data_IF_751676486419
#
_entry.id   IF_751676486419
#
_cell.length_a   1.000
_cell.length_b   1.000
_cell.length_c   1.000
_cell.angle_alpha   90.00
_cell.angle_beta   90.00
_cell.angle_gamma   90.00
#
_symmetry.space_group_name_H-M   'P 1'
#
loop_
_entity.id
_entity.type
_entity.pdbx_description
1 polymer ?
#
# COMPACT_ATOMS: atom_id res chain seq x y z
N UNK A 1 37.92 3.31 -4.78
CA UNK A 1 37.28 4.00 -4.02
C UNK A 1 36.44 2.77 -3.25
N UNK A 2 36.66 2.55 -1.62
CA UNK A 2 36.29 1.87 -0.49
C UNK A 2 34.80 1.26 -1.10
N UNK A 3 34.55 0.40 -0.95
CA UNK A 3 33.39 -1.03 -0.82
C UNK A 3 32.40 0.26 0.43
N UNK A 4 31.40 0.36 0.09
CA UNK A 4 30.75 0.94 1.24
C UNK A 4 30.48 -0.49 2.42
N UNK A 5 30.21 0.15 3.82
CA UNK A 5 30.39 -0.78 4.66
C UNK A 5 28.85 -1.26 5.40
N UNK A 6 28.24 -1.77 5.87
CA UNK A 6 26.89 -1.57 6.62
C UNK A 6 26.99 -0.63 7.69
N UNK A 7 28.01 -0.57 8.43
CA UNK A 7 28.36 0.25 9.75
C UNK A 7 27.83 1.57 9.08
N UNK A 8 28.51 1.90 7.83
CA UNK A 8 28.68 3.77 7.02
C UNK A 8 27.28 3.68 6.98
N UNK A 9 26.72 2.47 6.47
CA UNK A 9 24.42 2.63 6.02
C UNK A 9 24.25 3.25 7.15
N UNK A 10 23.84 2.25 8.20
CA UNK A 10 23.56 2.46 9.65
C UNK A 10 23.77 3.57 10.36
N UNK A 11 25.07 4.19 10.37
CA UNK A 11 25.62 5.54 10.95
C UNK A 11 24.59 6.58 10.24
N UNK A 12 24.80 6.42 8.53
CA UNK A 12 24.46 7.56 7.83
C UNK A 12 22.73 7.50 8.12
N UNK A 13 22.01 6.56 7.71
CA UNK A 13 20.75 6.63 8.17
C UNK A 13 20.44 6.82 9.56
N UNK A 14 20.67 6.68 10.46
CA UNK A 14 20.35 7.22 11.79
C UNK A 14 20.49 8.04 12.23
N UNK A 15 21.88 8.67 11.71
CA UNK A 15 22.26 10.44 11.72
C UNK A 15 20.87 11.03 11.00
N UNK A 16 20.77 10.91 9.44
CA UNK A 16 19.63 11.21 8.82
C UNK A 16 18.00 11.44 9.47
N UNK A 17 17.75 10.09 10.37
CA UNK A 17 16.68 10.44 11.08
C UNK A 17 16.36 11.13 12.16
N UNK A 18 17.48 10.72 13.13
CA UNK A 18 17.75 11.99 14.40
C UNK A 18 18.18 13.19 14.11
N UNK A 19 18.76 13.68 13.10
CA UNK A 19 19.41 14.63 13.13
C UNK A 19 18.72 15.71 12.10
N UNK A 20 17.97 15.17 10.99
CA UNK A 20 17.09 15.75 10.15
C UNK A 20 16.07 15.91 10.17
N UNK A 21 15.50 15.25 10.41
CA UNK A 21 14.05 14.72 10.66
C UNK A 21 13.66 14.77 12.01
N UNK A 22 13.89 14.55 13.43
CA UNK A 22 13.64 14.57 14.39
C UNK A 22 14.28 15.63 15.33
N UNK A 23 15.29 16.45 15.15
CA UNK A 23 15.76 17.69 15.39
C UNK A 23 15.82 19.03 14.71
N UNK A 24 15.04 18.19 13.23
CA UNK A 24 14.55 20.06 12.55
C UNK A 24 15.83 19.95 11.96
N UNK A 25 17.32 19.42 11.83
CA UNK A 25 18.52 20.49 11.43
C UNK A 25 18.52 20.16 9.78
N UNK A 26 17.65 21.02 9.09
CA UNK A 26 17.96 21.44 7.63
C UNK A 26 19.32 21.69 7.03
N UNK A 27 20.35 21.87 7.98
CA UNK A 27 21.95 22.60 7.38
C UNK A 27 22.09 20.98 7.71
N UNK A 28 22.02 20.17 7.85
CA UNK A 28 22.76 18.94 8.04
C UNK A 28 22.12 17.62 6.45
N UNK A 29 21.26 18.35 5.83
CA UNK A 29 21.49 17.71 4.41
C UNK A 29 22.39 17.47 3.16
N UNK A 30 23.30 18.63 3.36
CA UNK A 30 24.04 18.69 2.71
C UNK A 30 25.86 17.69 3.15
N UNK A 31 25.91 17.38 4.37
CA UNK A 31 26.46 16.76 4.85
C UNK A 31 26.38 15.35 4.88
N UNK A 32 24.88 14.62 4.94
CA UNK A 32 24.27 13.25 4.85
C UNK A 32 23.95 12.89 3.34
N UNK A 33 23.94 13.68 2.62
CA UNK A 33 23.86 13.52 0.92
C UNK A 33 24.92 13.95 0.33
N UNK A 34 24.87 12.88 -1.23
CA UNK A 34 25.97 13.39 -1.94
C UNK A 34 25.53 14.88 -2.87
N UNK A 35 26.38 14.95 -3.53
CA UNK A 35 25.88 16.76 -4.42
C UNK A 35 24.85 16.11 -5.54
N UNK A 36 25.23 14.83 -6.26
CA UNK A 36 24.26 14.16 -7.40
C UNK A 36 23.50 13.76 -6.82
N UNK A 37 22.98 13.81 -5.80
CA UNK A 37 21.52 13.06 -4.85
C UNK A 37 20.39 13.23 -5.72
N UNK A 38 19.75 11.92 -5.77
CA UNK A 38 18.35 12.13 -6.19
C UNK A 38 16.98 11.45 -5.78
N UNK A 39 16.43 12.02 -5.45
CA UNK A 39 14.54 11.75 -4.97
C UNK A 39 13.87 10.82 -6.28
N UNK A 40 13.28 10.21 -6.27
CA UNK A 40 12.57 9.29 -7.16
C UNK A 40 11.17 9.10 -6.90
N UNK A 41 10.71 10.19 -5.80
CA UNK A 41 9.34 10.40 -5.40
C UNK A 41 9.69 11.99 -5.15
N UNK A 42 9.62 12.98 -6.05
CA UNK A 42 9.73 14.14 -5.89
C UNK A 42 8.04 14.55 -5.88
N UNK A 43 7.63 15.63 -4.99
CA UNK A 43 6.33 15.97 -5.31
C UNK A 43 5.97 16.91 -6.63
N UNK A 44 4.71 16.86 -7.35
CA UNK A 44 4.44 17.88 -8.31
C UNK A 44 5.35 18.61 -8.68
N UNK A 45 6.03 19.16 -9.07
CA UNK A 45 6.73 20.52 -9.87
C UNK A 45 8.29 20.65 -8.47
N UNK A 46 8.21 19.40 -7.70
CA UNK A 46 9.88 19.35 -7.21
C UNK A 46 10.66 19.14 -7.87
N UNK A 47 11.98 19.53 -8.39
CA UNK A 47 13.39 18.85 -8.45
C UNK A 47 13.90 17.91 -7.83
N UNK A 48 13.88 16.65 -8.70
CA UNK A 48 14.35 15.44 -8.24
C UNK A 48 15.73 15.78 -7.63
N UNK A 49 16.44 16.97 -7.78
CA UNK A 49 17.83 17.23 -7.25
C UNK A 49 17.92 17.47 -5.66
N UNK A 50 19.27 17.26 -5.33
CA UNK A 50 19.42 18.07 -3.78
C UNK A 50 18.57 19.31 -3.11
N UNK A 51 18.81 20.08 -4.20
CA UNK A 51 18.56 21.26 -4.05
C UNK A 51 16.55 21.38 -4.29
N UNK A 52 16.07 20.44 -4.83
CA UNK A 52 14.24 20.52 -4.74
C UNK A 52 14.18 19.84 -3.53
N UNK A 53 14.75 18.69 -3.24
CA UNK A 53 14.54 17.94 -1.86
C UNK A 53 14.38 19.11 -0.86
N UNK A 54 15.63 19.63 -0.75
CA UNK A 54 16.37 20.54 0.30
C UNK A 54 14.70 21.53 0.73
N UNK A 55 14.59 22.33 -0.66
CA UNK A 55 12.99 22.87 -0.28
C UNK A 55 12.01 22.75 0.08
N UNK A 56 11.98 21.41 -0.04
CA UNK A 56 10.86 20.54 0.08
C UNK A 56 10.60 20.87 1.72
N UNK A 57 11.88 19.82 1.89
CA UNK A 57 12.20 20.12 3.46
C UNK A 57 12.02 20.49 4.27
N UNK A 58 12.42 21.72 4.01
CA UNK A 58 12.38 23.21 4.70
C UNK A 58 10.31 23.46 5.02
N UNK A 59 10.13 23.78 3.85
CA UNK A 59 8.46 23.78 4.03
C UNK A 59 7.56 22.50 4.54
N UNK A 60 7.84 21.28 4.43
CA UNK A 60 7.26 20.35 5.18
C UNK A 60 7.99 20.45 6.64
N UNK A 61 8.78 21.05 7.16
CA UNK A 61 9.17 20.99 8.65
C UNK A 61 8.34 22.14 8.97
N UNK A 62 8.48 23.35 8.55
CA UNK A 62 7.58 24.70 8.70
C UNK A 62 6.25 24.30 8.98
N UNK A 63 5.57 23.49 8.13
CA UNK A 63 4.54 23.51 8.07
C UNK A 63 4.06 22.54 9.05
N UNK A 64 4.76 21.45 9.62
CA UNK A 64 4.52 20.51 10.46
C UNK A 64 6.11 20.48 11.49
N UNK A 65 5.79 21.87 12.58
CA UNK A 65 6.70 21.87 13.52
C UNK A 65 7.26 21.24 14.89
N UNK A 66 6.12 19.81 14.77
CA UNK A 66 6.12 18.55 15.63
C UNK A 66 6.29 17.91 14.93
N UNK A 67 6.86 17.60 13.85
CA UNK A 67 7.42 16.66 12.77
C UNK A 67 7.81 15.37 13.59
N UNK A 68 7.59 14.72 13.51
CA UNK A 68 8.47 13.00 14.36
C UNK A 68 8.17 12.12 13.27
N UNK A 69 9.60 11.12 12.91
CA UNK A 69 9.50 9.85 12.14
C UNK A 69 10.19 9.09 13.05
N UNK A 70 9.15 8.48 13.63
CA UNK A 70 9.63 6.67 14.74
C UNK A 70 9.68 5.66 13.22
N UNK A 71 11.02 5.03 13.05
CA UNK A 71 12.04 4.13 12.58
C UNK A 71 11.07 3.17 13.59
N UNK A 72 10.35 1.90 12.79
CA UNK A 72 9.84 0.41 13.14
C UNK A 72 10.86 -0.31 12.97
N UNK A 73 11.48 -0.22 11.67
CA UNK A 73 12.43 -1.58 11.06
C UNK A 73 13.74 -0.87 10.24
N UNK A 74 14.71 -1.69 9.86
CA UNK A 74 15.57 -1.32 9.17
C UNK A 74 15.89 -2.51 8.34
N UNK A 75 15.89 -2.68 7.53
CA UNK A 75 16.69 -3.98 6.30
C UNK A 75 17.59 -3.52 5.49
N UNK A 76 18.81 -3.84 5.94
CA UNK A 76 19.86 -3.86 5.20
C UNK A 76 20.86 -4.62 4.10
N UNK A 77 20.77 -4.35 2.94
CA UNK A 77 21.94 -5.22 2.07
C UNK A 77 22.70 -4.10 0.99
N UNK A 78 23.90 -4.55 1.62
CA UNK A 78 24.90 -3.97 0.96
C UNK A 78 25.40 -2.58 1.21
N UNK A 79 25.03 -1.97 -0.15
CA UNK A 79 24.89 -0.32 0.43
C UNK A 79 23.57 0.25 0.90
N UNK A 80 22.46 -0.08 0.80
CA UNK A 80 21.28 0.06 0.62
C UNK A 80 20.50 -0.35 1.99
N UNK A 81 19.66 0.36 2.62
CA UNK A 81 18.54 0.18 3.49
C UNK A 81 16.98 0.26 3.17
N UNK A 82 16.23 -0.27 3.93
CA UNK A 82 15.24 -0.16 3.53
C UNK A 82 14.52 0.52 5.02
N UNK A 83 13.90 1.85 5.37
CA UNK A 83 13.13 2.34 6.66
C UNK A 83 11.84 1.85 7.01
N UNK A 84 10.86 1.33 7.82
CA UNK A 84 9.65 1.02 7.34
C UNK A 84 9.20 1.84 9.20
N UNK A 85 8.49 2.60 9.27
CA UNK A 85 7.87 3.66 10.18
C UNK A 85 6.54 4.17 10.36
N UNK A 86 6.31 5.43 11.24
CA UNK A 86 5.63 5.83 11.34
C UNK A 86 6.45 7.62 11.49
N UNK A 87 5.06 8.26 10.24
CA UNK A 87 5.51 9.83 10.41
C UNK A 87 4.20 10.49 11.35
N UNK A 88 4.60 11.46 12.40
CA UNK A 88 3.77 12.43 12.77
C UNK A 88 3.52 13.58 12.59
N UNK A 89 2.87 14.63 13.06
CA UNK A 89 2.69 15.87 13.07
C UNK A 89 1.68 16.70 12.84
N UNK A 90 1.45 17.69 13.12
CA UNK A 90 0.32 18.59 13.16
C UNK A 90 0.42 19.87 11.78
N UNK A 91 -0.28 19.83 11.08
CA UNK A 91 0.00 20.76 10.31
C UNK A 91 -0.72 22.09 11.01
N UNK A 92 0.53 22.98 10.85
CA UNK A 92 0.25 24.22 11.88
C UNK A 92 0.70 25.39 10.82
N UNK A 93 0.99 25.10 9.86
CA UNK A 93 1.58 26.22 8.69
C UNK A 93 0.62 25.52 7.86
N UNK A 94 0.90 26.99 6.59
CA UNK A 94 0.38 26.06 4.82
C UNK A 94 1.20 25.10 4.82
N UNK A 95 0.64 24.16 3.82
CA UNK A 95 1.64 23.23 2.96
C UNK A 95 1.63 23.21 2.10
N UNK A 96 1.99 23.13 0.73
CA UNK A 96 1.43 22.47 -0.57
C UNK A 96 0.57 23.23 -1.01
N UNK A 97 0.20 24.49 -0.86
CA UNK A 97 -1.20 25.79 -0.94
C UNK A 97 -2.10 25.35 -0.20
N UNK A 98 -2.62 24.68 0.82
CA UNK A 98 -3.63 24.39 1.55
C UNK A 98 -3.30 25.08 2.56
N UNK A 99 -4.15 25.66 3.44
CA UNK A 99 -4.28 26.36 4.36
C UNK A 99 -4.04 25.35 6.14
N UNK A 100 -3.43 26.00 7.08
CA UNK A 100 -2.91 25.46 8.21
C UNK A 100 -4.53 24.43 8.46
N UNK A 101 -4.12 23.23 8.88
CA UNK A 101 -5.83 22.61 9.08
C UNK A 101 -5.60 22.64 10.71
N UNK A 102 -4.78 22.73 11.29
CA UNK A 102 -4.74 22.63 12.55
C UNK A 102 -4.39 21.03 13.25
N UNK A 103 -4.74 20.42 12.33
CA UNK A 103 -5.25 18.68 12.92
C UNK A 103 -3.95 17.62 12.80
N UNK A 104 -3.73 16.85 13.56
CA UNK A 104 -2.82 15.39 13.73
C UNK A 104 -2.89 14.41 12.82
N UNK A 105 -1.55 14.32 12.11
CA UNK A 105 -1.63 13.35 10.78
C UNK A 105 -0.56 12.39 11.15
N UNK A 106 -0.92 11.15 11.10
CA UNK A 106 -0.04 10.13 11.44
C UNK A 106 0.04 9.33 9.90
N UNK A 107 0.92 8.73 9.05
CA UNK A 107 0.74 8.00 8.09
C UNK A 107 2.11 6.98 8.42
N UNK A 108 1.78 6.05 7.55
CA UNK A 108 2.68 4.85 7.72
C UNK A 108 3.60 5.47 6.23
N UNK A 109 5.08 5.32 6.38
CA UNK A 109 6.24 5.62 5.52
C UNK A 109 6.66 4.66 5.47
N UNK A 110 7.61 4.03 4.26
CA UNK A 110 8.32 3.01 3.31
C UNK A 110 9.39 4.16 3.10
N UNK A 111 10.77 4.14 3.46
CA UNK A 111 11.94 4.61 2.66
C UNK A 111 13.09 3.52 2.03
N UNK A 112 13.51 3.52 0.84
CA UNK A 112 14.29 2.78 0.34
C UNK A 112 15.62 4.05 0.18
N UNK A 113 16.74 3.63 0.66
CA UNK A 113 17.53 4.67 0.60
C UNK A 113 19.01 3.85 0.03
N UNK A 114 20.06 4.22 -1.24
CA UNK A 114 21.31 4.10 -1.41
C UNK A 114 22.16 4.97 -0.56
N UNK A 115 23.26 4.20 -0.21
CA UNK A 115 24.77 5.19 0.07
C UNK A 115 25.76 5.03 -0.31
N UNK A 116 26.69 5.66 -0.83
CA UNK A 116 28.25 5.53 -1.01
C UNK A 116 29.17 6.16 0.56
N UNK A 117 29.50 5.41 1.08
CA UNK A 117 30.27 5.41 2.20
C UNK A 117 29.02 5.23 3.29
N UNK A 118 28.88 7.13 3.83
CA UNK A 118 27.85 7.47 5.11
C UNK A 118 26.94 8.31 4.74
N UNK A 119 27.03 8.58 3.39
CA UNK A 119 26.46 9.56 2.43
C UNK A 119 25.01 8.86 1.45
N UNK A 120 23.86 9.46 1.57
CA UNK A 120 23.22 9.01 0.78
C UNK A 120 23.32 9.75 -0.70
N UNK A 121 22.83 8.36 -1.77
CA UNK A 121 23.19 8.82 -3.34
C UNK A 121 21.56 8.78 -3.68
N UNK A 122 20.79 8.27 -3.74
CA UNK A 122 19.69 7.93 -3.99
C UNK A 122 18.30 7.64 -2.98
N UNK A 123 16.74 7.96 -3.04
CA UNK A 123 16.01 7.44 -2.23
C UNK A 123 14.88 7.47 -3.49
N UNK A 124 13.78 6.29 -3.03
CA UNK A 124 12.49 5.99 -2.97
C UNK A 124 11.72 6.10 -1.82
N UNK A 125 11.05 6.42 -2.03
CA UNK A 125 9.89 7.04 -1.02
C UNK A 125 8.49 6.56 -1.36
N UNK A 126 7.91 5.58 -0.48
CA UNK A 126 6.54 5.29 -0.17
C UNK A 126 5.53 5.36 0.43
N UNK A 127 4.37 4.79 0.29
CA UNK A 127 3.86 5.15 1.91
C UNK A 127 1.99 5.21 1.79
N UNK A 128 1.27 5.28 2.69
CA UNK A 128 -0.19 5.29 3.28
C UNK A 128 -0.68 6.66 3.54
N UNK A 129 -0.04 7.72 3.15
CA UNK A 129 -0.84 8.92 3.54
C UNK A 129 -2.38 9.35 3.17
N UNK A 130 -3.51 8.13 3.60
CA UNK A 130 -4.64 8.39 3.40
C UNK A 130 -5.28 9.77 4.47
N UNK A 131 -4.52 10.01 5.19
CA UNK A 131 -4.98 11.14 6.16
C UNK A 131 -4.53 12.55 5.36
N UNK A 132 -2.95 12.53 5.26
CA UNK A 132 -2.42 13.25 4.03
C UNK A 132 -3.31 13.99 2.83
N UNK A 133 -4.08 12.43 2.23
CA UNK A 133 -4.33 12.93 0.64
C UNK A 133 -5.75 13.52 1.35
N UNK A 134 -6.45 13.24 2.53
CA UNK A 134 -7.27 13.43 2.86
C UNK A 134 -7.14 15.19 3.27
N UNK A 135 -6.45 15.54 3.80
CA UNK A 135 -6.10 17.11 4.05
C UNK A 135 -5.69 18.05 2.82
N UNK A 136 -4.74 17.37 1.97
CA UNK A 136 -5.11 17.78 0.60
C UNK A 136 -5.79 17.72 -0.69
N UNK A 137 -7.85 17.06 0.22
CA UNK A 137 -8.81 17.34 -0.64
C UNK A 137 -9.12 16.39 -2.11
N UNK A 138 -7.90 15.18 -1.86
CA UNK A 138 -7.98 14.63 -2.99
C UNK A 138 -8.84 13.28 -2.96
N UNK A 139 -8.80 12.86 -2.00
CA UNK A 139 -10.46 11.61 -1.82
C UNK A 139 -11.19 12.96 -1.24
N UNK A 140 -12.61 12.28 -2.04
CA UNK A 140 -13.58 13.47 -2.19
C UNK A 140 -14.08 13.34 -0.53
N UNK A 141 -14.60 14.66 0.54
CA UNK A 141 -15.49 14.73 0.86
C UNK A 141 -16.51 15.22 0.59
N UNK A 142 -17.41 13.33 0.31
CA UNK A 142 -18.22 13.15 0.28
C UNK A 142 -18.59 13.48 2.21
N UNK A 143 -19.74 13.00 2.14
CA UNK A 143 -20.81 13.34 3.34
C UNK A 143 -19.72 12.54 4.22
N UNK A 144 -19.48 13.97 5.44
CA UNK A 144 -18.37 13.57 6.67
C UNK A 144 -17.99 11.52 6.83
N UNK A 145 -17.90 10.99 6.36
CA UNK A 145 -17.69 9.79 7.32
C UNK A 145 -17.52 10.20 8.27
N UNK A 146 -18.57 10.68 9.27
CA UNK A 146 -18.10 10.72 11.17
C UNK A 146 -17.35 9.76 11.32
N UNK A 147 -16.59 9.41 12.21
CA UNK A 147 -16.09 8.69 13.02
C UNK A 147 -17.58 7.88 13.71
N UNK A 148 -17.13 6.90 13.83
CA UNK A 148 -18.55 5.72 14.43
C UNK A 148 -18.14 5.80 15.53
N UNK A 149 -19.65 5.88 16.16
CA UNK A 149 -19.72 6.07 17.70
C UNK A 149 -19.68 4.90 18.23
N UNK A 150 -20.05 3.55 17.48
CA UNK A 150 -20.16 2.30 18.23
C UNK A 150 -19.42 1.55 17.52
N UNK A 151 -18.51 0.23 18.04
CA UNK A 151 -18.15 -1.19 16.95
C UNK A 151 -19.36 -1.35 15.98
N UNK A 152 -20.18 -1.30 16.12
CA UNK A 152 -21.53 -1.77 14.99
C UNK A 152 -21.64 -0.65 14.21
N UNK A 153 -21.91 0.94 14.34
CA UNK A 153 -21.48 1.78 13.23
C UNK A 153 -20.44 1.88 12.84
N UNK A 154 -19.16 0.95 12.72
CA UNK A 154 -18.23 0.78 12.08
C UNK A 154 -17.94 -0.15 11.47
N UNK A 155 -18.65 -1.49 12.06
CA UNK A 155 -18.64 -2.75 11.13
C UNK A 155 -19.78 -2.18 9.86
N UNK A 156 -20.98 -1.18 10.29
CA UNK A 156 -21.48 -1.29 9.01
C UNK A 156 -21.49 -0.22 7.82
N UNK A 157 -20.45 0.70 8.80
CA UNK A 157 -19.83 1.42 8.10
C UNK A 157 -18.57 0.82 6.62
N UNK A 158 -18.04 0.12 7.34
CA UNK A 158 -17.10 -0.54 7.05
C UNK A 158 -17.60 -1.43 5.18
N UNK A 159 -18.42 -2.39 6.11
CA UNK A 159 -19.39 -3.20 5.05
C UNK A 159 -19.47 -2.32 3.59
N UNK A 160 -20.31 -1.06 4.08
CA UNK A 160 -20.97 -0.18 3.12
C UNK A 160 -20.16 0.86 2.41
N UNK A 161 -19.54 1.23 3.00
CA UNK A 161 -18.37 2.20 2.26
C UNK A 161 -17.21 1.49 1.99
N UNK A 162 -16.21 1.00 2.76
CA UNK A 162 -15.21 0.68 2.46
C UNK A 162 -15.40 -0.78 1.27
N UNK A 163 -15.79 -1.76 2.07
CA UNK A 163 -15.98 -3.49 1.47
C UNK A 163 -16.57 -3.26 0.09
N UNK A 164 -18.24 -2.10 -0.15
CA UNK A 164 -18.90 -2.02 -1.53
C UNK A 164 -18.24 -1.19 -2.32
N UNK A 165 -17.74 -0.05 -2.04
CA UNK A 165 -17.52 1.29 -2.55
C UNK A 165 -16.03 1.65 -3.04
N UNK A 166 -15.20 1.16 -1.94
CA UNK A 166 -13.97 1.33 -2.01
C UNK A 166 -13.28 2.44 -1.28
N UNK A 167 -14.40 3.29 -0.60
CA UNK A 167 -13.92 4.44 0.23
C UNK A 167 -12.89 4.48 0.74
N UNK A 168 -11.72 5.25 0.73
CA UNK A 168 -10.68 4.97 1.28
C UNK A 168 -10.72 6.48 1.92
N UNK A 169 -11.74 7.76 2.12
CA UNK A 169 -11.67 7.94 3.77
C UNK A 169 -12.78 7.59 4.94
N UNK A 170 -13.60 6.54 4.29
CA UNK A 170 -13.75 5.36 5.29
C UNK A 170 -12.68 4.89 6.23
N UNK A 171 -11.86 4.52 4.93
CA UNK A 171 -11.23 3.65 5.69
C UNK A 171 -10.28 3.75 7.47
N UNK A 172 -9.34 5.20 7.03
CA UNK A 172 -9.04 5.76 8.35
C UNK A 172 -10.24 6.52 9.20
N UNK A 173 -10.98 6.35 9.21
CA UNK A 173 -11.72 6.83 10.08
C UNK A 173 -12.61 5.68 10.76
N UNK A 174 -12.36 4.43 10.35
CA UNK A 174 -13.28 3.28 11.12
C UNK A 174 -11.92 2.33 10.89
N UNK A 175 -10.97 2.13 10.97
CA UNK A 175 -9.85 1.38 10.70
C UNK A 175 -8.67 1.73 11.81
N UNK A 176 -8.60 1.05 12.72
CA UNK A 176 -7.05 1.30 13.20
C UNK A 176 -5.84 1.36 12.06
N UNK A 177 -5.01 2.23 12.27
CA UNK A 177 -3.57 2.13 11.20
C UNK A 177 -3.03 0.94 11.64
N UNK A 178 -2.74 0.30 12.86
CA UNK A 178 -2.38 -1.45 13.48
C UNK A 178 -2.97 -2.01 12.70
N UNK A 179 -4.31 -2.09 12.48
CA UNK A 179 -5.57 -3.27 12.40
C UNK A 179 -4.74 -3.92 10.88
N UNK A 180 -4.72 -5.55 11.18
CA UNK A 180 -4.60 -6.54 10.59
C UNK A 180 -5.52 -7.14 9.51
N UNK A 181 -5.19 -8.14 8.43
CA UNK A 181 -6.02 -8.69 8.11
C UNK A 181 -5.28 -10.27 7.79
N UNK A 182 -6.18 -11.44 7.50
CA UNK A 182 -5.89 -12.51 7.09
C UNK A 182 -5.67 -12.57 5.48
N UNK A 183 -3.82 -12.61 5.72
CA UNK A 183 -3.61 -12.18 4.35
C UNK A 183 -3.59 -13.24 3.25
N UNK A 184 -4.47 -14.35 3.33
CA UNK A 184 -4.63 -15.48 2.37
C UNK A 184 -6.34 -15.07 1.75
N UNK A 185 -6.99 -14.76 3.00
CA UNK A 185 -8.15 -13.94 2.37
C UNK A 185 -7.93 -12.97 1.96
N UNK A 186 -7.60 -12.24 1.70
CA UNK A 186 -6.77 -10.44 1.36
C UNK A 186 -6.46 -11.03 -0.01
N UNK A 187 -5.89 -11.90 -0.30
CA UNK A 187 -5.06 -11.81 -1.63
C UNK A 187 -6.07 -12.58 -2.58
N UNK A 188 -6.75 -13.65 -1.93
CA UNK A 188 -7.85 -14.40 -2.70
C UNK A 188 -8.82 -12.84 -3.01
N UNK A 189 -9.28 -11.91 -2.37
CA UNK A 189 -10.48 -11.10 -2.62
C UNK A 189 -9.44 -10.06 -3.59
N UNK A 190 -8.32 -9.39 -3.28
CA UNK A 190 -7.41 -8.84 -4.32
C UNK A 190 -8.02 -9.17 -5.73
N UNK A 191 -7.41 -10.92 -5.95
CA UNK A 191 -7.47 -11.53 -7.21
C UNK A 191 -9.04 -11.40 -7.57
N UNK A 192 -10.15 -11.39 -7.15
CA UNK A 192 -11.86 -11.54 -7.72
C UNK A 192 -11.71 -10.06 -8.06
N UNK A 193 -11.06 -8.90 -6.96
CA UNK A 193 -11.36 -7.47 -7.40
C UNK A 193 -10.43 -7.28 -9.44
N UNK A 194 -9.13 -7.72 -9.12
CA UNK A 194 -8.71 -7.20 -10.22
C UNK A 194 -9.33 -8.57 -11.32
N UNK A 195 -10.10 -9.10 -11.28
CA UNK A 195 -10.52 -10.28 -12.49
C UNK A 195 -11.37 -9.17 -12.82
N UNK A 196 -12.21 -8.64 -12.02
CA UNK A 196 -14.25 -8.32 -12.53
C UNK A 196 -13.92 -6.95 -13.62
N UNK A 197 -15.01 -6.40 -14.09
CA UNK A 197 -15.60 -5.36 -14.48
C UNK A 197 -15.72 -4.59 -14.09
N UNK A 198 -17.15 -5.09 -13.61
CA UNK A 198 -18.21 -4.92 -12.51
C UNK A 198 -17.96 -5.29 -10.94
N UNK A 199 -17.98 -4.48 -9.85
CA UNK A 199 -17.84 -5.11 -8.58
C UNK A 199 -19.19 -4.31 -7.74
N UNK A 200 -19.77 -5.50 -7.06
CA UNK A 200 -20.91 -5.46 -6.09
C UNK A 200 -21.10 -6.47 -5.14
N UNK A 201 -20.87 -5.69 -3.94
CA UNK A 201 -21.04 -6.41 -2.63
C UNK A 201 -22.45 -6.53 -2.34
N UNK A 202 -23.49 -7.80 -2.04
CA UNK A 202 -24.69 -7.39 -1.05
C UNK A 202 -24.17 -8.11 0.54
N UNK A 203 -24.85 -7.72 1.52
CA UNK A 203 -24.58 -8.28 2.78
C UNK A 203 -26.18 -8.53 3.05
N UNK A 204 -26.15 -10.07 3.23
CA UNK A 204 -27.26 -10.73 3.53
C UNK A 204 -28.17 -10.47 5.40
N UNK A 205 -26.43 -10.30 5.73
CA UNK A 205 -27.00 -10.34 7.39
C UNK A 205 -25.38 -10.31 8.43
N UNK A 206 -25.75 -9.79 9.48
CA UNK A 206 -24.54 -9.54 10.24
C UNK A 206 -25.02 -9.92 11.56
N UNK A 207 -24.31 -10.85 12.59
CA UNK A 207 -24.46 -11.06 13.43
C UNK A 207 -23.09 -10.37 14.75
N UNK A 208 -23.61 -10.00 15.38
CA UNK A 208 -22.08 -9.67 16.69
C UNK A 208 -22.10 -9.99 17.89
N UNK A 209 -21.32 -10.36 18.76
CA UNK A 209 -20.80 -10.88 20.04
C UNK A 209 -19.99 -10.37 20.19
N UNK A 210 -19.76 -9.58 21.36
CA UNK A 210 -19.33 -8.70 21.56
C UNK A 210 -17.85 -7.43 20.57
N UNK A 211 -17.17 -7.82 20.82
CA UNK A 211 -16.16 -6.89 20.03
C UNK A 211 -16.27 -7.20 18.22
N UNK A 212 -16.49 -8.69 18.34
CA UNK A 212 -16.61 -9.27 17.23
C UNK A 212 -18.34 -9.11 16.26
N UNK A 213 -17.71 -9.33 14.97
CA UNK A 213 -19.06 -9.06 14.19
C UNK A 213 -18.99 -10.19 13.12
N UNK A 214 -19.62 -10.85 12.64
CA UNK A 214 -19.79 -11.60 11.18
C UNK A 214 -20.56 -11.50 10.07
N UNK A 215 -20.55 -11.13 8.99
CA UNK A 215 -21.29 -10.82 7.97
C UNK A 215 -21.10 -12.03 6.65
N UNK A 216 -22.26 -11.95 6.50
CA UNK A 216 -22.50 -13.31 5.44
C UNK A 216 -22.60 -12.61 4.08
N UNK A 217 -22.11 -12.14 3.02
CA UNK A 217 -22.39 -11.49 2.10
C UNK A 217 -21.69 -11.83 0.19
N UNK A 218 -22.07 -11.36 -0.48
CA UNK A 218 -22.11 -12.14 -1.93
C UNK A 218 -21.61 -10.72 -2.47
N UNK A 219 -20.41 -11.15 -3.02
CA UNK A 219 -19.58 -10.85 -4.55
C UNK A 219 -20.03 -10.90 -5.52
N UNK A 220 -20.61 -9.76 -6.48
CA UNK A 220 -20.94 -10.00 -7.61
C UNK A 220 -20.17 -9.41 -8.73
N UNK A 221 -20.31 -9.90 -9.79
CA UNK A 221 -19.41 -8.73 -11.08
C UNK A 221 -19.49 -9.75 -12.38
N UNK A 222 -18.96 -9.56 -13.17
CA UNK A 222 -18.48 -9.86 -14.44
C UNK A 222 -17.29 -9.80 -15.11
N UNK A 223 -16.75 -11.05 -15.13
CA UNK A 223 -15.22 -11.22 -15.79
C UNK A 223 -14.73 -10.26 -17.05
N UNK A 224 -13.47 -9.30 -16.45
CA UNK A 224 -13.14 -8.86 -18.21
C UNK A 224 -11.62 -9.46 -18.23
N UNK A 225 -11.45 -10.71 -17.19
CA UNK A 225 -9.80 -10.75 -17.40
C UNK A 225 -9.66 -12.69 -16.41
N UNK A 226 -8.85 -13.26 -16.44
CA UNK A 226 -8.80 -14.44 -16.38
C UNK A 226 -8.47 -14.20 -14.28
N UNK A 227 -9.02 -15.24 -14.17
CA UNK A 227 -9.30 -15.65 -12.57
C UNK A 227 -8.95 -17.21 -12.46
N UNK A 228 -7.56 -17.27 -11.41
CA UNK A 228 -7.95 -18.99 -11.04
C UNK A 228 -6.63 -19.44 -12.53
N UNK A 229 -6.37 -18.87 -13.27
CA UNK A 229 -6.18 -19.74 -14.85
C UNK A 229 -7.64 -19.67 -16.08
N UNK A 230 -8.60 -19.47 -15.10
CA UNK A 230 -9.83 -19.69 -15.86
C UNK A 230 -9.84 -17.94 -16.77
N UNK A 231 -10.31 -18.53 -18.04
CA UNK A 231 -10.87 -16.95 -18.69
C UNK A 231 -11.82 -16.96 -18.71
N UNK A 232 -13.10 -17.00 -18.18
CA UNK A 232 -14.29 -16.98 -18.08
C UNK A 232 -15.07 -15.42 -18.70
N UNK A 233 -14.34 -15.09 -20.13
CA UNK A 233 -14.59 -12.99 -20.16
C UNK A 233 -15.97 -13.13 -20.19
N UNK A 234 -16.67 -11.99 -20.11
CA UNK A 234 -17.73 -11.57 -19.70
C UNK A 234 -19.34 -12.74 -19.60
N UNK A 235 -18.73 -13.62 -18.39
CA UNK A 235 -19.65 -14.41 -17.39
C UNK A 235 -19.76 -13.81 -16.27
N UNK A 236 -20.64 -13.83 -15.77
CA UNK A 236 -21.33 -13.19 -14.60
C UNK A 236 -20.89 -14.22 -13.37
N UNK A 237 -20.84 -13.80 -12.02
CA UNK A 237 -20.24 -14.77 -11.10
C UNK A 237 -21.03 -13.95 -9.85
N UNK A 238 -21.18 -15.18 -8.85
CA UNK A 238 -21.63 -14.63 -7.90
C UNK A 238 -21.00 -15.71 -6.91
N UNK A 239 -20.33 -14.79 -5.93
CA UNK A 239 -19.11 -15.65 -4.81
C UNK A 239 -19.41 -15.46 -3.29
N UNK A 240 -20.17 -16.08 -2.56
CA UNK A 240 -20.30 -16.13 -1.27
C UNK A 240 -18.90 -15.48 -0.42
N UNK A 241 -19.05 -14.32 0.38
CA UNK A 241 -18.09 -13.98 0.90
C UNK A 241 -18.18 -13.91 2.74
N UNK A 242 -17.85 -14.68 3.40
CA UNK A 242 -17.57 -14.26 5.15
C UNK A 242 -17.12 -13.28 5.22
N UNK A 243 -17.26 -12.09 6.32
CA UNK A 243 -16.52 -11.00 6.85
C UNK A 243 -16.10 -11.49 8.28
N UNK A 244 -15.04 -11.72 8.87
CA UNK A 244 -15.27 -11.39 10.26
C UNK A 244 -14.72 -10.11 10.55
N UNK A 245 -15.08 -8.98 11.58
CA UNK A 245 -14.32 -8.18 12.15
C UNK A 245 -14.30 -8.25 13.69
N UNK A 246 -13.26 -7.53 13.77
CA UNK A 246 -13.26 -7.22 15.10
C UNK A 246 -12.65 -5.57 15.52
N UNK A 247 -13.07 -5.31 17.18
CA UNK A 247 -12.56 -3.99 16.97
C UNK A 247 -12.07 -3.72 18.34
N UNK A 248 -11.53 -2.60 18.78
CA UNK A 248 -11.42 -1.97 20.09
C UNK A 248 -13.35 -0.44 20.28
N UNK A 249 -13.48 -0.36 21.04
CA UNK A 249 -14.39 1.22 21.03
C UNK A 249 -14.98 1.12 19.62
N UNK A 250 -14.93 2.29 18.56
CA UNK A 250 -15.82 2.32 17.37
C UNK A 250 -14.54 2.39 16.31
N UNK A 251 -13.33 1.57 16.10
CA UNK A 251 -12.36 0.97 15.60
C UNK A 251 -12.16 -0.33 15.20
N UNK A 252 -11.90 -0.46 14.03
CA UNK A 252 -11.72 -2.09 13.64
C UNK A 252 -10.45 -2.38 13.86
N UNK A 253 -10.14 -3.06 14.44
CA UNK A 253 -8.17 -3.68 14.86
C UNK A 253 -8.08 -4.87 13.66
N UNK A 254 -8.77 -5.90 13.19
CA UNK A 254 -8.59 -6.80 12.66
C UNK A 254 -9.69 -7.15 11.65
N UNK A 255 -9.82 -7.61 9.87
CA UNK A 255 -10.60 -7.79 9.65
C UNK A 255 -10.57 -9.17 8.82
N UNK A 256 -11.01 -10.60 8.35
CA UNK A 256 -10.95 -11.35 8.04
C UNK A 256 -11.73 -11.75 6.58
N UNK A 257 -11.24 -12.13 5.33
CA UNK A 257 -12.04 -12.20 4.21
C UNK A 257 -12.15 -13.54 3.86
N UNK A 258 -13.52 -14.06 4.12
CA UNK A 258 -13.42 -15.58 3.59
C UNK A 258 -13.91 -16.33 2.65
N UNK A 259 -13.29 -16.63 1.67
CA UNK A 259 -14.18 -17.24 0.20
C UNK A 259 -14.23 -19.04 0.40
N UNK A 260 -14.87 -19.21 0.10
CA UNK A 260 -15.28 -21.40 -0.14
C UNK A 260 -14.67 -21.20 -1.55
N UNK A 261 -13.08 -21.30 -1.74
CA UNK A 261 -12.60 -22.02 -2.50
C UNK A 261 -12.97 -22.76 -3.85
N UNK A 262 -13.73 -23.87 -2.72
CA UNK A 262 -14.19 -25.19 -3.54
C UNK A 262 -15.79 -24.69 -4.27
N UNK A 263 -16.83 -24.02 -3.94
CA UNK A 263 -17.65 -23.31 -4.65
C UNK A 263 -16.87 -22.22 -5.56
N UNK A 264 -15.94 -21.56 -5.42
CA UNK A 264 -15.51 -20.50 -6.06
C UNK A 264 -14.71 -21.52 -7.50
N UNK A 265 -13.96 -22.48 -6.94
CA UNK A 265 -13.80 -23.07 -8.13
C UNK A 265 -14.57 -23.61 -9.51
N UNK A 266 -15.22 -24.40 -8.51
CA UNK A 266 -16.89 -24.86 -9.20
C UNK A 266 -17.55 -23.94 -9.96
N UNK A 267 -17.62 -22.40 -9.39
CA UNK A 267 -18.78 -20.83 -10.15
C UNK A 267 -17.67 -20.97 -11.80
N UNK A 268 -16.66 -21.43 -11.26
CA UNK A 268 -15.37 -20.80 -13.01
C UNK A 268 -14.97 -21.56 -13.56
N UNK A 269 -15.68 -22.95 -13.42
CA UNK A 269 -15.60 -24.52 -14.08
C UNK A 269 -13.96 -24.52 -13.90
N UNK A 270 -13.09 -24.15 -12.93
CA UNK A 270 -11.97 -24.79 -12.83
C UNK A 270 -11.86 -26.32 -12.06
N UNK A 271 -10.67 -26.86 -12.46
CA UNK A 271 -11.00 -28.44 -12.23
C UNK A 271 -11.15 -28.68 -10.83
N UNK A 272 -11.94 -29.49 -10.56
CA UNK A 272 -11.77 -30.04 -9.33
C UNK A 272 -10.47 -30.69 -8.34
N UNK A 273 -10.19 -30.16 -7.51
CA UNK A 273 -9.02 -30.60 -6.23
C UNK A 273 -7.88 -29.77 -6.92
N UNK A 274 -7.91 -28.43 -7.87
CA UNK A 274 -6.65 -27.34 -8.01
C UNK A 274 -7.08 -26.23 -6.61
N UNK A 275 -8.13 -26.48 -5.68
CA UNK A 275 -8.67 -25.23 -5.00
C UNK A 275 -8.18 -25.06 -4.00
N UNK A 276 -6.71 -25.71 -3.92
CA UNK A 276 -5.68 -25.36 -3.05
C UNK A 276 -4.53 -26.61 -3.48
N UNK A 277 -3.62 -25.31 -4.01
CA UNK A 277 -2.15 -26.30 -4.31
C UNK A 277 -2.08 -26.50 -3.00
N UNK A 278 -1.07 -27.84 -2.95
CA UNK A 278 -0.18 -28.55 -1.91
C UNK A 278 0.90 -27.12 -1.40
N UNK A 279 1.54 -26.61 -0.44
CA UNK A 279 2.46 -25.72 -0.19
C UNK A 279 3.83 -25.96 -0.47
N UNK A 280 3.78 -26.10 -2.25
CA UNK A 280 5.10 -26.33 -2.66
C UNK A 280 6.23 -25.48 -2.30
N UNK A 281 6.97 -25.89 -0.70
CA UNK A 281 7.97 -25.67 -0.56
C UNK A 281 8.63 -25.35 -1.79
N UNK A 282 9.47 -24.20 -1.86
CA UNK A 282 10.59 -23.92 -2.60
C UNK A 282 11.93 -24.27 -2.10
N UNK A 283 12.31 -25.66 -2.93
CA UNK A 283 13.75 -25.52 -2.27
C UNK A 283 14.81 -24.84 -2.55
N UNK A 284 15.05 -24.11 -1.53
CA UNK A 284 16.34 -23.56 -1.80
C UNK A 284 16.91 -21.95 -1.12
N UNK A 285 17.80 -22.41 0.67
CA UNK A 285 18.20 -21.38 1.14
C UNK A 285 18.78 -19.96 0.72
N UNK A 286 18.14 -18.60 0.78
CA UNK A 286 18.46 -17.26 0.92
C UNK A 286 17.86 -16.69 -0.24
N UNK A 287 17.91 -17.90 -1.58
CA UNK A 287 17.17 -17.90 -3.23
C UNK A 287 16.08 -17.67 -2.96
N UNK A 288 15.40 -18.63 -1.86
CA UNK A 288 14.07 -18.35 -1.28
C UNK A 288 13.25 -17.20 -1.63
N UNK A 289 13.95 -16.29 -1.08
CA UNK A 289 12.74 -14.90 -0.63
C UNK A 289 12.45 -14.26 -2.07
N UNK A 290 13.94 -14.31 -2.72
CA UNK A 290 13.37 -13.44 -4.37
C UNK A 290 12.90 -14.60 -5.47
N UNK A 291 13.08 -16.07 -5.16
CA UNK A 291 11.73 -17.03 -6.06
C UNK A 291 10.28 -16.51 -5.45
N UNK A 292 10.46 -16.74 -4.30
CA UNK A 292 8.89 -16.64 -3.69
C UNK A 292 8.15 -15.35 -3.78
N UNK A 293 9.02 -14.42 -4.23
CA UNK A 293 8.48 -12.77 -4.74
C UNK A 293 8.07 -12.77 -5.84
N UNK A 294 9.11 -13.10 -6.90
CA UNK A 294 8.73 -13.28 -8.14
C UNK A 294 7.38 -14.21 -8.12
N UNK A 295 7.40 -15.13 -7.71
CA UNK A 295 6.19 -16.28 -7.80
C UNK A 295 5.00 -15.62 -7.71
N UNK A 296 4.81 -14.76 -6.63
CA UNK A 296 4.09 -14.06 -5.80
C UNK A 296 3.43 -13.12 -6.93
N UNK A 297 4.37 -12.28 -7.51
CA UNK A 297 3.98 -10.86 -8.14
C UNK A 297 3.13 -11.53 -9.66
N UNK A 298 4.24 -12.68 -9.96
CA UNK A 298 3.59 -13.56 -11.09
C UNK A 298 2.30 -14.08 -11.46
N UNK A 299 2.24 -14.91 -9.98
CA UNK A 299 0.70 -15.88 -9.76
C UNK A 299 -0.10 -15.23 -9.40
N UNK A 300 0.36 -14.44 -8.32
CA UNK A 300 -0.79 -13.85 -7.49
C UNK A 300 -1.39 -12.71 -7.96
N UNK A 301 -0.27 -11.84 -8.21
CA UNK A 301 -0.57 -10.16 -8.44
C UNK A 301 -1.03 -9.92 -10.01
N UNK A 302 -0.18 -10.77 -10.66
CA UNK A 302 -0.41 -10.81 -12.31
C UNK A 302 -1.53 -11.33 -12.99
N UNK A 303 -0.96 -12.48 -12.28
CA UNK A 303 -1.95 -13.88 -13.06
C UNK A 303 -2.95 -13.90 -11.66
N UNK A 304 -4.09 -13.38 -11.10
CA UNK A 304 -4.59 -13.65 -10.20
C UNK A 304 -4.96 -14.93 -10.05
N UNK A 305 -4.47 -15.39 -9.89
CA UNK A 305 -3.75 -17.69 -9.50
C UNK A 305 -4.71 -17.76 -8.05
N UNK A 306 -5.30 -17.64 -7.63
CA UNK A 306 -5.78 -17.84 -6.36
C UNK A 306 -5.03 -19.30 -5.70
N UNK A 307 -5.38 -20.12 -6.49
CA UNK A 307 -4.31 -21.12 -5.94
C UNK A 307 -3.26 -21.06 -5.53
N UNK A 308 -2.44 -20.23 -6.16
CA UNK A 308 -1.11 -19.71 -5.89
C UNK A 308 -0.93 -19.14 -4.32
N UNK A 309 -2.01 -18.47 -3.64
CA UNK A 309 -2.35 -17.89 -2.49
C UNK A 309 -1.57 -18.96 -1.81
N UNK A 310 -2.29 -20.48 -1.33
CA UNK A 310 -2.30 -21.40 -0.51
C UNK A 310 -1.17 -22.24 -0.53
N UNK A 311 -0.26 -21.63 -1.92
CA UNK A 311 0.93 -22.19 -1.68
C UNK A 311 2.18 -21.36 -1.51
N UNK A 312 2.15 -20.03 -1.88
CA UNK A 312 3.03 -18.99 -1.49
C UNK A 312 3.11 -18.40 -0.34
N UNK A 313 1.77 -18.27 0.89
CA UNK A 313 1.47 -17.77 1.92
C UNK A 313 1.22 -18.72 2.77
N UNK A 314 1.82 -18.01 4.12
CA UNK A 314 1.86 -18.93 5.00
C UNK A 314 0.40 -19.24 5.61
N UNK A 315 0.20 -20.64 6.50
CA UNK A 315 -1.31 -20.21 7.41
C UNK A 315 -0.66 -18.99 8.27
N UNK A 316 -2.10 -18.26 8.47
CA UNK A 316 -1.77 -17.07 9.98
C UNK A 316 -1.49 -15.86 8.79
N UNK A 317 -0.41 -16.44 8.12
CA UNK A 317 -0.17 -15.01 7.79
C UNK A 317 -0.98 -13.88 7.46
N UNK A 318 -0.26 -12.62 7.96
CA UNK A 318 -1.35 -11.31 8.21
C UNK A 318 -0.75 -9.95 6.92
N UNK A 319 -1.43 -9.20 7.00
CA UNK A 319 -1.21 -8.05 5.77
C UNK A 319 -1.57 -6.59 6.90
N UNK A 320 -1.29 -5.59 6.52
CA UNK A 320 -1.61 -4.53 6.94
C UNK A 320 -3.05 -3.89 6.53
N UNK A 321 -3.89 -3.85 7.27
CA UNK A 321 -5.85 -3.61 6.03
C UNK A 321 -5.92 -2.26 5.60
N UNK A 322 -5.61 -1.09 6.04
CA UNK A 322 -5.29 -0.17 5.56
C UNK A 322 -4.83 -0.07 4.00
N UNK A 323 -3.41 -0.82 3.88
CA UNK A 323 -3.06 -0.99 2.44
C UNK A 323 -3.96 -1.75 1.68
N UNK A 324 -4.02 -2.77 2.39
CA UNK A 324 -4.62 -4.22 1.79
C UNK A 324 -5.84 -3.42 0.90
N UNK A 325 -6.74 -2.82 1.84
CA UNK A 325 -8.36 -1.99 0.97
C UNK A 325 -7.91 -0.93 0.09
N UNK A 326 -6.81 -0.36 0.47
CA UNK A 326 -6.17 1.03 -0.41
C UNK A 326 -5.89 -0.14 -2.19
N UNK A 327 -4.93 -1.02 -2.02
CA UNK A 327 -4.44 -2.26 -2.93
C UNK A 327 -6.04 -2.01 -3.67
N UNK A 328 -6.58 -2.80 -3.08
CA UNK A 328 -8.06 -3.12 -3.74
C UNK A 328 -8.62 -2.24 -4.55
N UNK A 329 -8.58 -1.16 -3.73
CA UNK A 329 -9.25 0.19 -4.44
C UNK A 329 -8.39 0.18 -5.98
N UNK A 330 -7.26 0.52 -6.09
CA UNK A 330 -6.05 0.99 -7.18
C UNK A 330 -6.34 -0.97 -8.31
N UNK A 331 -6.21 -1.79 -7.96
CA UNK A 331 -6.72 -2.94 -8.91
C UNK A 331 -7.99 -2.65 -9.16
N UNK A 332 -8.96 -2.32 -8.83
CA UNK A 332 -10.60 -2.16 -9.14
C UNK A 332 -10.18 -1.28 -10.58
N UNK A 333 -9.42 0.25 -10.09
CA UNK A 333 -9.34 1.52 -10.87
C UNK A 333 -9.04 1.39 -12.23
N UNK A 334 -7.72 -0.01 -12.02
CA UNK A 334 -7.04 -0.13 -13.26
C UNK A 334 -7.15 -1.67 -13.82
N UNK A 335 -7.94 -2.08 -14.18
CA UNK A 335 -8.07 -3.27 -14.43
C UNK A 335 -7.08 -4.47 -15.24
N UNK A 336 -5.86 -3.34 -16.33
CA UNK A 336 -5.67 -3.85 -17.25
C UNK A 336 -3.66 -3.75 -16.25
N UNK A 337 -3.90 -3.53 -14.75
CA UNK A 337 -2.98 -3.24 -13.96
C UNK A 337 -1.68 -4.38 -14.51
N UNK A 338 -0.15 -4.36 -13.92
CA UNK A 338 0.58 -5.07 -14.37
C UNK A 338 1.95 -4.72 -13.17
N UNK A 339 2.45 -5.40 -12.14
CA UNK A 339 3.47 -5.34 -11.47
C UNK A 339 5.05 -5.84 -12.27
N UNK A 340 6.05 -5.09 -12.35
CA UNK A 340 7.24 -5.85 -12.85
C UNK A 340 8.45 -5.36 -11.99
N UNK A 341 8.93 -6.82 -10.88
CA UNK A 341 10.15 -6.73 -9.83
C UNK A 341 11.05 -5.81 -10.76
N UNK A 342 11.27 -4.22 -9.99
CA UNK A 342 12.90 -3.57 -10.58
C UNK A 342 13.94 -3.93 -9.24
N UNK A 343 13.80 -4.39 -8.28
CA UNK A 343 15.00 -4.71 -7.26
C UNK A 343 14.38 -5.45 -6.05
N UNK A 344 15.09 -6.54 -5.58
CA UNK A 344 14.26 -7.44 -4.30
C UNK A 344 15.72 -7.22 -3.19
N UNK A 345 15.33 -6.62 -2.24
CA UNK A 345 16.21 -6.55 -1.08
C UNK A 345 16.04 -7.76 -0.16
N UNK A 346 16.95 -8.45 0.36
CA UNK A 346 16.74 -9.68 1.07
C UNK A 346 17.67 -9.29 2.22
N UNK A 347 17.38 -9.29 3.76
CA UNK A 347 17.76 -9.31 5.44
C UNK A 347 17.54 -9.99 6.23
N UNK A 348 18.09 -11.80 6.08
CA UNK A 348 17.59 -12.77 7.05
C UNK A 348 15.93 -13.58 6.20
N UNK A 349 14.82 -12.89 7.20
CA UNK A 349 14.05 -13.62 6.63
C UNK A 349 12.79 -12.58 6.20
N UNK A 350 13.91 -10.72 6.28
CA UNK A 350 12.79 -10.00 5.34
C UNK A 350 13.59 -9.69 4.51
N UNK A 351 12.09 -9.62 3.37
CA UNK A 351 12.34 -9.42 1.90
C UNK A 351 11.91 -7.91 1.60
N UNK A 352 12.57 -7.12 1.39
CA UNK A 352 11.79 -5.67 0.26
C UNK A 352 11.48 -6.28 -1.15
N UNK A 353 10.39 -5.19 -1.50
CA UNK A 353 10.26 -5.76 -3.49
C UNK A 353 10.16 -4.08 -3.59
N UNK A 354 11.04 -3.88 -4.43
CA UNK A 354 10.49 -2.40 -5.32
C UNK A 354 10.27 -3.12 -6.70
N UNK A 355 8.57 -2.72 -6.92
CA UNK A 355 8.19 -3.14 -8.02
C UNK A 355 7.50 -1.73 -8.87
N UNK A 356 6.90 -1.56 -10.41
CA UNK A 356 6.74 -0.92 -10.81
C UNK A 356 5.28 -1.51 -11.27
N UNK A 357 4.51 -0.13 -11.03
CA UNK A 357 2.73 -0.75 -11.11
C UNK A 357 2.96 0.41 -12.39
N UNK A 358 1.98 -0.59 -13.99
CA UNK A 358 1.77 0.11 -15.02
C UNK A 358 0.21 -0.32 -14.72
N UNK A 359 -0.73 0.41 -15.51
CA UNK A 359 -2.17 0.15 -15.78
C UNK A 359 -2.76 1.65 -16.21
N UNK A 360 -3.97 1.68 -16.76
CA UNK A 360 -4.94 2.34 -17.33
C UNK A 360 -5.81 2.84 -16.47
N UNK A 361 -6.21 3.68 -15.77
CA UNK A 361 -7.35 4.54 -14.98
C UNK A 361 -8.76 4.50 -16.11
N UNK A 362 -9.64 3.49 -16.04
CA UNK A 362 -10.48 2.51 -16.41
C UNK A 362 -12.14 2.92 -15.19
N UNK A 363 -11.83 3.22 -14.14
CA UNK A 363 -12.75 2.59 -13.39
C UNK A 363 -12.55 3.95 -12.23
N UNK A 364 -13.64 4.60 -11.49
CA UNK A 364 -13.44 5.56 -10.93
C UNK A 364 -12.59 5.00 -9.67
N UNK A 365 -12.11 6.37 -8.82
CA UNK A 365 -11.24 6.46 -7.51
C UNK A 365 -11.25 7.44 -6.91
N UNK A 366 -11.34 7.03 -5.40
CA UNK A 366 -11.58 8.14 -5.01
C UNK A 366 -12.68 9.12 -4.99
N UNK A 367 -13.86 9.18 -5.37
CA UNK A 367 -15.03 9.89 -5.91
C UNK A 367 -14.59 10.37 -6.99
N UNK A 368 -12.95 9.87 -8.24
CA UNK A 368 -13.19 10.25 -9.36
C UNK A 368 -13.53 9.57 -10.51
N UNK A 369 -14.05 10.43 -11.74
CA UNK A 369 -14.61 9.13 -12.53
C UNK A 369 -13.06 8.79 -13.13
N UNK A 370 -13.38 7.77 -14.04
CA UNK A 370 -12.03 7.50 -15.04
C UNK A 370 -11.09 8.28 -16.04
N UNK A 371 -10.49 8.59 -15.90
CA UNK A 371 -9.83 9.24 -17.17
C UNK A 371 -9.16 8.84 -17.88
N UNK A 372 -8.78 7.58 -18.43
CA UNK A 372 -8.57 7.08 -19.38
C UNK A 372 -6.82 7.14 -19.37
N UNK A 373 -6.19 7.82 -18.09
CA UNK A 373 -4.93 8.15 -18.86
C UNK A 373 -3.98 6.62 -17.89
N UNK A 374 -3.12 6.27 -18.89
CA UNK A 374 -2.06 5.37 -18.69
C UNK A 374 -1.09 5.74 -17.67
N UNK A 375 -0.92 5.28 -16.53
CA UNK A 375 -0.20 6.07 -15.45
C UNK A 375 1.32 4.28 -15.20
N UNK A 376 1.97 4.88 -15.02
CA UNK A 376 3.01 4.12 -14.23
C UNK A 376 3.41 4.64 -12.88
N UNK A 377 3.43 3.56 -11.68
CA UNK A 377 3.28 4.27 -10.47
C UNK A 377 4.58 3.17 -9.78
N UNK A 378 5.11 3.33 -8.55
CA UNK A 378 6.18 2.47 -8.08
C UNK A 378 5.38 2.01 -6.56
N UNK A 379 5.71 0.42 -6.04
CA UNK A 379 5.16 -0.10 -4.98
C UNK A 379 6.90 -0.13 -3.82
N UNK A 380 6.82 0.28 -2.75
CA UNK A 380 7.64 -0.83 -1.86
C UNK A 380 6.98 -1.68 -1.15
N UNK A 381 7.33 -2.96 -1.01
CA UNK A 381 5.92 -3.95 0.07
C UNK A 381 6.98 -4.64 0.38
N UNK A 382 6.84 -5.23 1.90
CA UNK A 382 8.07 -5.85 2.39
C UNK A 382 7.26 -7.03 2.92
N UNK A 383 7.70 -8.31 3.31
CA UNK A 383 7.37 -9.21 3.66
C UNK A 383 8.15 -10.31 4.70
N UNK A 384 8.19 -11.21 5.53
CA UNK A 384 8.68 -12.33 6.00
C UNK A 384 8.58 -13.25 4.94
N UNK A 385 9.69 -14.13 4.67
CA UNK A 385 9.94 -15.08 4.45
C UNK A 385 10.20 -16.59 5.63
N UNK A 386 9.28 -17.28 5.53
CA UNK A 386 10.01 -18.37 6.51
C UNK A 386 9.55 -19.72 6.20
N UNK A 387 10.06 -20.33 5.67
CA UNK A 387 10.09 -21.99 4.98
C UNK A 387 9.56 -21.99 3.56
N UNK A 388 9.86 -20.62 3.02
CA UNK A 388 9.66 -20.47 1.71
C UNK A 388 8.08 -20.12 1.42
N UNK A 389 7.64 -19.76 2.41
CA UNK A 389 6.18 -18.81 2.40
C UNK A 389 6.32 -17.61 2.83
N UNK A 390 5.76 -16.81 2.23
CA UNK A 390 5.37 -15.47 2.79
C UNK A 390 4.31 -14.93 4.11
N UNK A 391 4.96 -14.20 5.19
CA UNK A 391 4.11 -14.09 6.04
C UNK A 391 4.18 -12.63 6.55
N UNK A 392 3.30 -11.57 6.84
CA UNK A 392 3.47 -10.61 7.40
C UNK A 392 3.70 -9.81 6.33
N UNK A 393 2.91 -9.31 5.32
CA UNK A 393 2.60 -8.44 4.52
C UNK A 393 2.76 -7.13 4.64
N UNK A 394 3.30 -5.86 4.09
CA UNK A 394 3.10 -4.41 4.35
C UNK A 394 3.68 -3.68 2.69
N UNK A 395 2.29 -3.58 2.13
CA UNK A 395 1.89 -2.78 1.05
C UNK A 395 2.25 -1.16 1.25
N UNK A 396 3.30 -1.15 -0.07
CA UNK A 396 3.70 0.55 0.37
C UNK A 396 3.25 1.31 -1.58
N UNK A 397 2.48 1.92 -1.43
CA UNK A 397 2.05 2.18 -3.19
C UNK A 397 2.45 3.53 -2.65
N UNK A 398 3.14 4.44 -3.93
CA UNK A 398 3.65 6.05 -4.47
C UNK A 398 2.23 6.31 -5.14
N UNK A 399 1.22 6.69 -3.99
CA UNK A 399 0.04 7.07 -4.26
C UNK A 399 -0.10 8.32 -5.07
N UNK A 400 1.13 9.53 -4.19
CA UNK A 400 1.28 10.52 -4.98
C UNK A 400 1.44 10.76 -6.13
N UNK A 401 2.60 10.26 -6.59
CA UNK A 401 2.47 10.35 -8.36
C UNK A 401 1.84 10.07 -8.77
N UNK A 402 0.93 9.04 -8.50
CA UNK A 402 -0.12 8.20 -9.42
C UNK A 402 -1.14 9.70 -9.37
N UNK A 403 -1.27 9.92 -8.19
CA UNK A 403 -2.93 10.74 -8.40
C UNK A 403 -2.53 12.47 -8.80
N UNK A 404 -1.36 12.69 -9.02
CA UNK A 404 -1.08 13.73 -10.05
C UNK A 404 -1.20 13.41 -11.47
N UNK A 405 -0.01 12.06 -11.89
CA UNK A 405 -0.40 11.78 -13.06
C UNK A 405 -2.09 11.96 -13.99
N UNK A 406 -3.04 11.17 -12.81
CA UNK A 406 -4.02 11.30 -12.92
C UNK A 406 -4.83 12.50 -13.14
N UNK A 407 -4.56 13.39 -12.92
CA UNK A 407 -5.06 14.83 -12.71
C UNK A 407 -5.94 14.88 -11.92
N UNK A 408 -6.11 13.86 -10.78
CA UNK A 408 -7.27 13.88 -9.55
C UNK A 408 -6.73 14.69 -8.37
N UNK A 409 -5.07 15.07 -8.29
CA UNK A 409 -5.01 15.99 -7.35
C UNK A 409 -5.32 17.35 -7.91
N UNK A 410 -5.42 18.33 -6.66
CA UNK A 410 -5.98 19.58 -7.13
C UNK A 410 -4.37 20.28 -7.92
N UNK A 411 -4.76 20.43 -9.25
CA UNK A 411 -3.68 21.42 -9.31
C UNK A 411 -3.90 23.29 -9.17
N UNK A 412 -3.24 23.12 -8.01
CA UNK A 412 -2.57 24.45 -7.27
C UNK A 412 -1.09 23.89 -7.39
N UNK A 413 -0.10 24.58 -8.24
CA UNK A 413 0.77 24.56 -8.11
C UNK A 413 1.43 25.44 -7.11
N UNK A 414 1.90 25.03 -5.96
CA UNK A 414 2.89 25.71 -5.10
C UNK A 414 4.82 25.85 -5.66
N UNK A 415 5.17 25.20 -6.48
CA UNK A 415 6.39 25.30 -7.21
C UNK A 415 6.54 25.64 -8.45
N UNK A 416 5.84 26.78 -8.73
CA UNK A 416 5.95 27.23 -10.09
C UNK A 416 8.07 27.37 -10.32
N UNK A 417 8.70 26.86 -10.95
CA UNK A 417 9.47 26.64 -11.63
C UNK A 417 10.31 25.56 -12.42
N UNK A 418 9.64 24.68 -12.80
CA UNK A 418 10.32 23.63 -14.16
C UNK A 418 9.20 23.58 -15.43
N UNK A 419 9.50 24.80 -16.11
CA UNK A 419 8.88 24.41 -17.63
C UNK A 419 9.59 22.77 -18.22
N UNK A 420 8.74 22.73 -19.00
CA UNK A 420 9.12 20.79 -19.92
C UNK A 420 9.54 21.89 -21.00
N UNK A 421 11.01 21.51 -20.89
CA UNK A 421 12.05 21.63 -21.93
C UNK A 421 12.25 20.47 -22.81
#
# INVERSE_FOLDING_TARGET
MSETTRPEVVDGIRRWVKEVFNEHRVDRVETLKVADYVDWNPYPGQDVALNGFKGVLEEFLESFPDFRYDVDEELFEGDSVVCVGKWYGTMQNDFMGLPASGAPVTARRTDAVRFHGDKMTERWGVGNELRMLRFLGVAATGEEVRGAATFEDAVHGYLDAVLGRFDLAAVDALVDIDAVSDAAGSLVHLCVVGALDDYAVEVTGVRFDGDTATAEATVRGTFARTLWRTAPSGAGVELPLTVTLRGAGATLTSVALSYDLEAMAAALGAPAGEAAGEPTTPTGTAGDGKFVLRAFVNEVLNGRDVSAVSRLVAPGATDLHQETVTTAAFLHAFPDYRFSVERVVVDGTRVSLLAAFAGTHRRPLMGHPATGTAAITRSIDIFTVTDGLLSDIIYGFDMYSLLTRLEIFPEKGRYPGVSAG
#
